data_IF_282479466960
#
_entry.id   IF_282479466960
#
_cell.length_a   1.000
_cell.length_b   1.000
_cell.length_c   1.000
_cell.angle_alpha   90.00
_cell.angle_beta   90.00
_cell.angle_gamma   90.00
#
_symmetry.space_group_name_H-M   'P 1'
#
loop_
_entity.id
_entity.type
_entity.pdbx_description
1 polymer ?
#
# COMPACT_ATOMS: atom_id res chain seq x y z
N UNK A 1 3.63 3.67 14.38
CA UNK A 1 2.90 4.56 13.03
C UNK A 1 3.65 4.05 12.50
N UNK A 2 3.48 4.04 11.07
CA UNK A 2 4.29 3.61 9.99
C UNK A 2 3.79 3.77 8.81
N UNK A 3 4.64 4.68 7.38
CA UNK A 3 4.37 4.55 6.35
C UNK A 3 5.52 4.45 5.11
N UNK A 4 4.42 3.56 4.17
CA UNK A 4 5.79 3.09 3.34
C UNK A 4 5.56 4.22 1.94
N UNK A 5 6.45 4.03 1.29
CA UNK A 5 6.71 4.54 0.09
C UNK A 5 7.68 3.84 -0.76
N UNK A 6 6.46 3.33 -2.06
CA UNK A 6 7.82 2.32 -2.80
C UNK A 6 8.21 3.21 -3.70
N UNK A 7 7.94 4.42 -3.98
CA UNK A 7 8.70 5.04 -4.61
C UNK A 7 9.96 5.73 -4.24
N UNK A 8 9.79 6.36 -2.99
CA UNK A 8 11.03 6.98 -1.59
C UNK A 8 11.80 5.87 -1.95
N UNK A 9 11.52 4.64 -1.66
CA UNK A 9 12.38 3.61 -0.26
C UNK A 9 11.71 2.59 -0.90
N UNK A 10 12.57 2.15 -2.42
CA UNK A 10 11.39 0.40 -2.63
C UNK A 10 12.14 -0.99 -1.92
N UNK A 11 13.21 -0.72 -1.85
CA UNK A 11 14.10 -1.81 -0.95
C UNK A 11 13.57 -1.96 0.50
N UNK A 12 13.63 -0.44 0.93
CA UNK A 12 12.72 -0.74 2.75
C UNK A 12 11.27 -1.05 2.76
N UNK A 13 10.51 -1.06 1.53
CA UNK A 13 9.24 -1.04 1.36
C UNK A 13 8.66 -2.54 1.43
N UNK A 14 9.74 -3.53 0.46
CA UNK A 14 9.66 -4.66 -0.05
C UNK A 14 9.59 -5.87 1.80
N UNK A 15 10.03 -5.14 2.39
CA UNK A 15 9.99 -5.65 3.99
C UNK A 15 8.97 -5.53 4.45
N UNK A 16 7.75 -4.79 4.00
CA UNK A 16 6.30 -4.75 4.26
C UNK A 16 5.51 -5.27 3.63
N UNK A 17 4.13 -5.59 4.60
CA UNK A 17 2.99 -6.44 3.57
C UNK A 17 1.86 -4.73 4.27
N UNK A 18 0.94 -4.52 3.32
CA UNK A 18 -0.41 -3.81 3.82
C UNK A 18 -1.77 -5.20 3.83
N UNK A 19 -2.26 -4.64 4.94
CA UNK A 19 -2.96 -5.80 5.36
C UNK A 19 -4.36 -4.91 5.84
N UNK A 20 -5.60 -5.29 5.10
CA UNK A 20 -7.05 -5.09 5.62
C UNK A 20 -7.42 -5.48 6.51
N UNK A 21 -7.82 -4.02 7.61
CA UNK A 21 -8.43 -4.86 8.87
C UNK A 21 -10.19 -5.02 8.72
N UNK A 22 -10.59 -4.37 7.27
CA UNK A 22 -11.69 -5.19 7.02
C UNK A 22 -11.78 -6.35 6.99
N UNK A 23 -10.99 -7.05 5.56
CA UNK A 23 -10.99 -8.21 4.89
C UNK A 23 -9.84 -9.38 5.54
N UNK A 24 -8.83 -8.79 6.26
CA UNK A 24 -8.00 -9.25 6.70
C UNK A 24 -7.23 -10.02 5.87
N UNK A 25 -7.04 -9.39 4.87
CA UNK A 25 -6.44 -9.88 3.53
C UNK A 25 -5.46 -8.91 2.80
N UNK A 26 -4.62 -9.54 2.42
CA UNK A 26 -2.80 -8.67 1.91
C UNK A 26 -4.01 -7.84 0.73
N UNK A 27 -2.83 -6.64 0.60
CA UNK A 27 -3.56 -5.53 -0.20
C UNK A 27 -2.49 -5.67 -1.12
N UNK A 28 -2.93 -5.77 -2.73
CA UNK A 28 -1.84 -6.61 -3.43
C UNK A 28 -1.72 -4.66 -4.38
N UNK A 29 -0.30 -4.59 -4.91
CA UNK A 29 0.18 -3.80 -6.00
C UNK A 29 0.25 -2.25 -5.34
N UNK A 30 0.51 -2.31 -3.96
CA UNK A 30 0.79 -1.14 -2.90
C UNK A 30 1.85 -0.11 -3.37
N UNK A 31 1.77 1.24 -3.63
CA UNK A 31 2.87 2.22 -3.89
C UNK A 31 3.19 2.75 -2.70
N UNK A 32 2.21 3.28 -2.06
CA UNK A 32 2.46 3.85 -0.69
C UNK A 32 1.44 3.26 0.26
N UNK A 33 1.64 3.74 1.35
CA UNK A 33 0.75 3.42 2.43
C UNK A 33 0.98 4.34 3.64
N UNK A 34 0.33 4.61 4.61
CA UNK A 34 0.45 5.24 5.48
C UNK A 34 -1.02 4.75 6.37
N UNK A 35 -0.62 4.05 8.05
CA UNK A 35 -1.68 2.86 9.04
C UNK A 35 -2.00 4.60 9.68
N UNK A 36 -1.52 5.61 9.96
CA UNK A 36 -2.03 6.61 10.99
C UNK A 36 -3.27 6.71 10.05
N UNK A 37 -3.30 7.15 9.49
CA UNK A 37 -4.51 8.00 8.58
C UNK A 37 -5.31 6.62 7.79
N UNK A 38 -4.51 5.63 7.87
CA UNK A 38 -5.58 4.33 6.20
C UNK A 38 -5.49 4.90 5.09
N UNK A 39 -4.50 5.66 4.87
CA UNK A 39 -4.65 6.21 3.49
C UNK A 39 -3.48 4.97 2.77
N UNK A 40 -3.90 5.20 1.54
CA UNK A 40 -3.07 3.83 0.35
C UNK A 40 -3.28 4.37 -0.65
N UNK A 41 -2.18 4.25 -2.04
CA UNK A 41 -1.81 4.29 -3.09
C UNK A 41 -1.75 2.48 -3.63
N UNK A 42 -2.96 2.46 -4.91
CA UNK A 42 -2.60 0.90 -4.91
C UNK A 42 -2.05 1.66 -6.67
N UNK A 43 -1.27 0.33 -7.52
CA UNK A 43 -1.11 0.56 -9.43
C UNK A 43 -2.52 0.40 -9.53
N UNK A 44 -3.19 1.09 -10.46
CA UNK A 44 -4.47 0.77 -11.37
C UNK A 44 -4.34 1.09 -12.56
N UNK A 45 -4.96 1.22 -13.83
CA UNK A 45 -5.06 1.50 -15.05
C UNK A 45 -6.00 2.32 -15.46
N UNK A 46 -5.94 3.64 -15.83
CA UNK A 46 -6.85 4.17 -16.81
C UNK A 46 -7.89 3.72 -17.69
N UNK A 47 -8.74 4.62 -18.00
CA UNK A 47 -9.54 3.55 -19.19
C UNK A 47 -8.63 3.86 -20.97
N UNK A 48 -7.32 4.45 -20.74
CA UNK A 48 -6.95 4.37 -22.19
C UNK A 48 -5.35 3.24 -21.91
N UNK A 49 -5.57 2.86 -20.56
CA UNK A 49 -4.43 1.78 -20.44
C UNK A 49 -3.07 1.96 -19.77
N UNK A 50 -2.89 3.47 -19.47
CA UNK A 50 -1.91 4.09 -18.86
C UNK A 50 -2.00 3.93 -17.13
N UNK A 51 -0.98 3.65 -16.65
CA UNK A 51 -0.72 3.17 -15.32
C UNK A 51 -0.85 4.66 -14.67
N UNK A 52 -1.44 4.50 -13.36
CA UNK A 52 -1.66 5.68 -12.49
C UNK A 52 -2.21 4.74 -11.39
N UNK A 53 -1.71 5.74 -10.06
CA UNK A 53 -1.95 5.20 -8.62
C UNK A 53 -3.24 5.62 -8.26
N UNK A 54 -4.01 4.67 -7.39
CA UNK A 54 -5.49 4.86 -7.22
C UNK A 54 -4.98 5.23 -5.80
N UNK A 55 -5.80 6.02 -5.12
CA UNK A 55 -5.53 6.14 -3.56
C UNK A 55 -6.69 6.00 -3.35
N UNK A 56 -6.84 5.07 -2.07
CA UNK A 56 -7.94 4.79 -1.20
C UNK A 56 -7.63 4.82 0.27
N UNK A 57 -8.61 5.26 1.09
CA UNK A 57 -8.77 4.76 2.70
C UNK A 57 -9.78 4.06 2.88
N UNK A 58 -8.66 3.39 3.60
CA UNK A 58 -9.80 2.37 4.39
C UNK A 58 -8.87 1.87 5.41
N UNK A 59 -9.14 1.35 6.96
CA UNK A 59 -8.35 0.60 8.02
C UNK A 59 -7.34 -0.57 7.52
N UNK A 60 -6.33 -0.19 7.79
CA UNK A 60 -5.54 -1.18 7.25
C UNK A 60 -3.99 -1.31 8.29
N UNK A 61 -3.45 -1.89 8.08
CA UNK A 61 -1.81 -2.03 8.78
C UNK A 61 -0.91 -2.66 8.13
N UNK A 62 0.14 -2.36 8.68
CA UNK A 62 1.30 -1.99 7.61
C UNK A 62 2.44 -3.08 8.91
N UNK A 63 2.32 -4.47 8.64
CA UNK A 63 3.56 -5.41 9.01
C UNK A 63 4.35 -5.81 8.44
N UNK A 64 5.32 -5.91 9.20
CA UNK A 64 6.65 -6.33 8.42
C UNK A 64 6.77 -7.99 8.01
N UNK A 65 6.93 -7.64 6.76
CA UNK A 65 7.61 -9.30 6.18
C UNK A 65 9.19 -10.33 6.10
N UNK A 66 9.41 -9.28 7.09
CA UNK A 66 10.61 -10.01 7.14
C UNK A 66 10.86 -11.24 8.07
N UNK A 67 11.26 -12.23 7.54
CA UNK A 67 11.62 -13.02 8.86
C UNK A 67 13.00 -12.50 9.64
#
# INVERSE_FOLDING_TARGET
MTAIDLRAAPATARHYRVVSLVTHADIPDIVWADDETGCYGVRGRDAKGKQIVVEQSRPIRIVSARK
#
